data_IF_923313670922
#
_entry.id   IF_923313670922
#
_cell.length_a   1.000
_cell.length_b   1.000
_cell.length_c   1.000
_cell.angle_alpha   90.00
_cell.angle_beta   90.00
_cell.angle_gamma   90.00
#
_symmetry.space_group_name_H-M   'P 1'
#
loop_
_entity.id
_entity.type
_entity.pdbx_description
1 polymer ?
#
# COMPACT_ATOMS: atom_id res chain seq x y z
N UNK A 1 -19.33 -33.39 -24.35
CA UNK A 1 -18.87 -32.14 -22.96
C UNK A 1 -18.43 -33.07 -22.24
N UNK A 2 -16.81 -32.50 -22.18
CA UNK A 2 -16.12 -33.07 -20.89
C UNK A 2 -16.86 -32.64 -19.30
N UNK A 3 -17.38 -33.80 -18.79
CA UNK A 3 -17.60 -33.67 -16.85
C UNK A 3 -16.74 -33.23 -16.58
N UNK A 4 -15.72 -32.10 -16.09
CA UNK A 4 -14.78 -31.59 -14.87
C UNK A 4 -15.20 -32.31 -13.91
N UNK A 5 -14.80 -33.34 -13.35
CA UNK A 5 -14.95 -34.05 -11.82
C UNK A 5 -14.83 -32.90 -11.11
N UNK A 6 -15.45 -33.20 -9.57
CA UNK A 6 -15.48 -31.92 -8.65
C UNK A 6 -14.32 -32.35 -8.41
N UNK A 7 -13.11 -32.97 -8.06
CA UNK A 7 -11.76 -32.94 -7.28
C UNK A 7 -11.05 -31.81 -8.20
N UNK A 8 -11.47 -32.00 -9.64
CA UNK A 8 -10.55 -31.48 -10.10
C UNK A 8 -10.81 -29.77 -10.35
N UNK A 9 -11.99 -29.39 -10.25
CA UNK A 9 -12.33 -27.87 -9.69
C UNK A 9 -12.06 -27.65 -8.52
N UNK A 10 -12.01 -28.31 -7.57
CA UNK A 10 -11.14 -27.66 -6.21
C UNK A 10 -9.81 -28.12 -6.24
N UNK A 11 -8.74 -29.11 -7.06
CA UNK A 11 -8.01 -28.92 -7.32
C UNK A 11 -7.43 -27.44 -7.97
N UNK A 12 -7.83 -26.94 -8.96
CA UNK A 12 -7.85 -25.61 -9.85
C UNK A 12 -8.26 -24.56 -8.96
N UNK A 13 -9.28 -24.58 -8.03
CA UNK A 13 -9.68 -23.10 -7.18
C UNK A 13 -8.73 -23.52 -6.40
N UNK A 14 -7.81 -24.09 -5.56
CA UNK A 14 -6.92 -24.25 -4.63
C UNK A 14 -5.25 -23.70 -5.06
N UNK A 15 -4.67 -24.01 -6.85
CA UNK A 15 -3.80 -23.40 -7.43
C UNK A 15 -4.20 -22.02 -7.52
N UNK A 16 -4.84 -21.72 -8.44
CA UNK A 16 -5.85 -20.21 -8.19
C UNK A 16 -5.67 -19.43 -6.96
N UNK A 17 -5.89 -19.95 -5.77
CA UNK A 17 -5.76 -19.26 -4.61
C UNK A 17 -4.61 -19.18 -4.06
N UNK A 18 -3.80 -20.16 -4.58
CA UNK A 18 -2.20 -19.93 -4.00
C UNK A 18 -1.49 -19.38 -5.16
N UNK A 19 -1.90 -19.40 -6.08
CA UNK A 19 -1.45 -18.16 -7.26
C UNK A 19 -1.67 -16.64 -6.59
N UNK A 20 -2.86 -16.16 -6.31
CA UNK A 20 -3.33 -15.10 -6.12
C UNK A 20 -2.67 -14.72 -4.87
N UNK A 21 -2.23 -15.35 -4.23
CA UNK A 21 -1.60 -15.79 -2.51
C UNK A 21 -0.09 -15.11 -2.65
N UNK A 22 0.51 -16.21 -3.75
CA UNK A 22 2.01 -15.73 -4.13
C UNK A 22 2.00 -14.63 -4.24
N UNK A 23 1.33 -13.90 -5.44
CA UNK A 23 1.30 -12.56 -6.39
C UNK A 23 1.68 -11.38 -5.57
N UNK A 24 0.74 -11.22 -4.68
CA UNK A 24 0.54 -10.37 -3.10
C UNK A 24 1.60 -10.48 -2.46
N UNK A 25 2.48 -11.39 -2.21
CA UNK A 25 3.77 -11.27 -1.38
C UNK A 25 4.69 -10.92 -2.65
N UNK A 26 4.79 -11.14 -3.50
CA UNK A 26 6.14 -11.20 -4.83
C UNK A 26 6.08 -9.33 -4.69
N UNK A 27 4.47 -8.98 -5.35
CA UNK A 27 4.32 -7.48 -5.26
C UNK A 27 4.88 -6.41 -4.03
N UNK A 28 5.17 -6.67 -2.74
CA UNK A 28 5.44 -6.27 -1.70
C UNK A 28 7.49 -6.32 -1.86
N UNK A 29 8.37 -6.91 -2.83
CA UNK A 29 9.08 -7.01 -2.69
C UNK A 29 9.89 -6.15 -3.94
N UNK A 30 9.00 -5.88 -5.07
CA UNK A 30 9.04 -4.95 -6.20
C UNK A 30 8.43 -3.84 -5.90
N UNK A 31 8.05 -2.85 -4.81
CA UNK A 31 7.51 -1.42 -4.45
C UNK A 31 8.83 -0.66 -5.26
N UNK A 32 8.59 0.62 -5.94
CA UNK A 32 9.38 1.18 -6.50
C UNK A 32 10.30 2.04 -5.53
N UNK A 33 11.64 2.32 -5.95
CA UNK A 33 12.44 3.14 -5.02
C UNK A 33 11.87 4.40 -4.56
N UNK A 34 11.90 4.53 -2.83
CA UNK A 34 11.86 5.70 -2.34
C UNK A 34 12.61 6.06 -1.39
N UNK A 35 13.04 7.28 -1.30
CA UNK A 35 14.36 7.72 -0.33
C UNK A 35 14.06 7.23 0.81
N UNK A 36 15.01 6.88 1.24
CA UNK A 36 14.81 6.90 3.28
C UNK A 36 14.51 7.69 4.12
N UNK A 37 14.49 8.77 3.05
CA UNK A 37 13.99 10.38 4.43
C UNK A 37 12.73 10.06 3.84
N UNK A 38 11.90 9.81 2.68
CA UNK A 38 10.82 9.70 2.43
C UNK A 38 9.78 8.54 3.12
N UNK A 39 10.94 7.29 2.94
CA UNK A 39 9.88 6.27 3.95
C UNK A 39 9.56 6.66 5.36
N UNK A 40 10.74 7.31 5.98
CA UNK A 40 10.45 7.87 7.23
C UNK A 40 9.26 8.23 7.49
N UNK A 41 9.34 9.71 6.62
CA UNK A 41 8.19 10.78 6.56
C UNK A 41 7.09 10.16 6.43
N UNK A 42 7.02 8.87 5.43
CA UNK A 42 5.64 8.49 5.64
C UNK A 42 5.54 7.73 7.10
N UNK A 43 6.30 6.93 7.34
CA UNK A 43 6.41 6.16 8.36
C UNK A 43 5.82 6.34 10.07
N UNK A 44 6.84 8.07 10.25
CA UNK A 44 6.12 8.52 11.34
C UNK A 44 4.77 9.34 11.24
N UNK A 45 4.38 9.97 10.37
CA UNK A 45 2.91 10.10 9.98
C UNK A 45 2.03 9.45 9.91
N UNK A 46 2.43 7.72 9.65
CA UNK A 46 1.79 7.41 10.46
C UNK A 46 1.45 6.52 11.72
N UNK A 47 2.67 6.29 11.74
CA UNK A 47 2.80 5.70 13.40
C UNK A 47 3.13 6.83 14.59
N UNK A 48 3.59 7.73 14.14
CA UNK A 48 3.91 8.94 15.29
C UNK A 48 3.03 10.27 14.95
N UNK A 49 2.39 10.45 14.34
CA UNK A 49 1.39 11.41 13.96
C UNK A 49 1.83 12.66 13.26
N UNK A 50 3.40 12.39 12.83
CA UNK A 50 3.99 13.46 11.75
C UNK A 50 3.57 13.51 10.41
N UNK A 51 4.30 14.64 9.63
CA UNK A 51 3.87 15.13 8.16
C UNK A 51 4.57 14.25 7.24
N UNK A 52 4.37 14.41 6.45
CA UNK A 52 4.64 14.08 4.82
C UNK A 52 4.88 15.47 3.73
N UNK A 53 6.03 15.59 3.61
CA UNK A 53 6.56 16.95 3.01
C UNK A 53 5.71 16.61 1.22
N UNK A 54 5.32 17.27 0.40
CA UNK A 54 5.15 17.18 -0.84
C UNK A 54 6.07 16.56 -1.74
N UNK A 55 7.16 16.59 -1.43
CA UNK A 55 7.99 15.91 -2.68
C UNK A 55 7.64 14.44 -2.43
N UNK A 56 7.66 14.23 -0.84
CA UNK A 56 7.56 12.43 -0.43
C UNK A 56 6.37 11.73 -0.90
N UNK A 57 5.13 13.13 -1.03
CA UNK A 57 3.99 12.94 -1.23
C UNK A 57 4.16 12.16 -2.99
N UNK A 58 4.79 12.56 -4.04
CA UNK A 58 5.47 12.27 -5.15
C UNK A 58 5.60 11.19 -5.47
N UNK A 59 6.48 10.94 -4.39
CA UNK A 59 7.30 9.70 -4.54
C UNK A 59 5.96 8.61 -4.24
N UNK A 60 5.10 8.73 -3.06
CA UNK A 60 4.87 7.20 -2.32
C UNK A 60 3.54 7.90 -3.74
N UNK A 61 2.94 8.63 -4.03
CA UNK A 61 1.88 8.33 -5.30
C UNK A 61 2.74 7.22 -6.48
N UNK A 62 3.86 7.71 -6.77
CA UNK A 62 4.51 7.38 -7.80
C UNK A 62 4.67 5.13 -7.45
N UNK A 63 5.33 5.27 -6.24
CA UNK A 63 5.32 3.64 -6.21
C UNK A 63 4.21 2.84 -6.40
N UNK A 64 2.77 4.18 -6.07
CA UNK A 64 1.42 3.28 -6.25
C UNK A 64 0.65 2.76 -5.22
N UNK A 65 -0.52 3.19 -4.82
CA UNK A 65 -1.62 2.37 -3.46
C UNK A 65 -1.22 1.02 -3.14
N UNK A 66 -0.82 -0.12 -3.83
CA UNK A 66 -1.14 -1.07 -3.51
C UNK A 66 0.49 -1.27 -2.74
N UNK A 67 1.35 -0.71 -2.99
CA UNK A 67 2.58 -0.40 -2.40
C UNK A 67 2.66 -0.16 -1.31
N UNK A 68 1.93 0.86 -0.97
CA UNK A 68 1.98 1.58 0.29
C UNK A 68 0.71 0.90 1.21
N UNK A 69 -0.20 0.24 0.46
CA UNK A 69 -1.01 -0.71 1.77
C UNK A 69 -0.37 -1.93 1.35
N UNK A 70 0.56 -2.21 0.94
CA UNK A 70 0.82 -3.69 1.85
C UNK A 70 2.58 -3.50 2.36
N UNK A 71 3.08 -2.27 2.33
CA UNK A 71 4.00 -2.06 3.62
C UNK A 71 3.40 -1.72 4.74
N UNK A 72 2.19 -1.34 4.61
CA UNK A 72 1.67 -0.74 5.78
C UNK A 72 0.87 -1.72 6.77
N UNK A 73 0.27 -2.95 5.85
CA UNK A 73 -0.23 -4.30 6.18
C UNK A 73 1.21 -5.25 6.54
N UNK A 74 2.25 -5.43 6.48
CA UNK A 74 3.27 -6.04 6.70
C UNK A 74 4.06 -5.80 7.69
N UNK A 75 3.89 -4.58 8.66
CA UNK A 75 4.00 -3.79 9.28
C UNK A 75 3.10 -4.23 10.12
N UNK A 76 2.12 -4.42 10.18
CA UNK A 76 0.49 -4.97 11.07
C UNK A 76 0.82 -6.24 11.07
N UNK A 77 1.90 -6.88 10.16
CA UNK A 77 1.75 -8.69 10.64
C UNK A 77 2.86 -8.36 12.51
N UNK A 78 3.50 -7.82 12.53
CA UNK A 78 4.07 -7.98 13.74
C UNK A 78 3.60 -8.25 15.75
N UNK A 79 3.34 -9.09 15.94
CA UNK A 79 2.86 -9.86 17.03
C UNK A 79 2.21 -8.65 18.14
N UNK A 80 3.10 -7.45 17.90
CA UNK A 80 2.54 -6.28 18.86
C UNK A 80 1.48 -5.90 18.39
N UNK A 81 1.03 -6.18 17.22
CA UNK A 81 -0.65 -5.54 16.74
C UNK A 81 -1.38 -6.94 16.78
N UNK A 82 -1.22 -7.82 17.18
CA UNK A 82 -1.95 -9.31 16.62
C UNK A 82 -3.19 -9.02 17.50
N UNK A 83 -3.29 -8.34 19.00
CA UNK A 83 -3.68 -8.40 20.08
C UNK A 83 -4.48 -7.34 20.04
N UNK A 84 -4.29 -6.06 19.32
CA UNK A 84 -4.45 -4.22 19.24
C UNK A 84 -5.29 -4.21 18.40
N UNK A 85 -6.70 -4.62 18.14
CA UNK A 85 -7.29 -4.40 16.73
C UNK A 85 -7.32 -2.72 16.74
N UNK A 86 -8.12 -2.22 17.67
CA UNK A 86 -8.21 -0.76 18.09
C UNK A 86 -6.84 -0.08 17.41
N UNK A 87 -5.70 -0.31 17.51
CA UNK A 87 -4.43 0.71 17.13
C UNK A 87 -4.11 0.12 15.34
N UNK A 88 -4.71 -1.23 15.33
CA UNK A 88 -4.72 -1.67 13.92
C UNK A 88 -5.54 -0.35 13.04
N UNK A 89 -6.87 -0.88 13.36
CA UNK A 89 -7.82 0.25 12.63
C UNK A 89 -7.69 1.68 12.96
N UNK A 90 -6.46 2.21 13.54
CA UNK A 90 -6.06 3.80 13.64
C UNK A 90 -5.27 3.85 12.51
N UNK A 91 -4.17 3.42 12.98
CA UNK A 91 -2.92 2.83 11.12
C UNK A 91 -3.68 2.85 9.98
N UNK A 92 -4.34 1.64 9.97
CA UNK A 92 -4.99 1.88 8.57
C UNK A 92 -5.60 2.77 8.08
N UNK A 93 -6.34 3.64 9.02
CA UNK A 93 -7.20 4.56 9.15
C UNK A 93 -6.07 5.45 8.63
N UNK A 94 -5.13 6.11 9.37
CA UNK A 94 -4.49 7.26 9.01
C UNK A 94 -3.34 7.22 7.76
N UNK A 95 -2.70 5.64 7.35
CA UNK A 95 -2.17 5.16 6.19
C UNK A 95 -3.19 5.48 4.83
N UNK A 96 -4.73 5.44 5.27
CA UNK A 96 -5.37 5.85 3.92
C UNK A 96 -5.80 7.48 4.12
N UNK A 97 -5.75 8.21 4.70
CA UNK A 97 -5.87 9.82 4.83
C UNK A 97 -4.55 10.19 4.26
N UNK A 98 -3.48 9.53 4.37
CA UNK A 98 -1.82 9.65 4.02
C UNK A 98 -2.17 9.89 2.70
N UNK A 99 -2.23 8.69 2.48
CA UNK A 99 -2.14 8.61 0.70
C UNK A 99 -3.22 9.43 -0.05
N UNK A 100 -4.37 9.85 0.10
CA UNK A 100 -5.42 10.78 0.06
C UNK A 100 -4.99 11.79 0.08
N UNK A 101 -4.43 12.44 1.23
CA UNK A 101 -3.83 13.81 0.79
C UNK A 101 -2.65 13.99 -0.01
N UNK A 102 -2.27 12.86 -0.29
CA UNK A 102 -0.50 13.29 -1.66
C UNK A 102 -0.66 13.07 -2.98
N UNK A 103 -2.53 11.94 -2.81
CA UNK A 103 -2.92 12.36 -4.11
C UNK A 103 -3.50 13.46 -4.54
N UNK A 104 -4.43 13.97 -3.94
CA UNK A 104 -4.84 15.19 -3.87
C UNK A 104 -3.75 16.46 -3.86
N UNK A 105 -2.63 16.74 -3.49
CA UNK A 105 -1.28 17.47 -3.87
C UNK A 105 -0.92 17.05 -5.25
N UNK A 106 -0.94 15.99 -5.47
CA UNK A 106 -0.35 15.56 -6.91
C UNK A 106 -1.26 15.86 -8.02
N UNK A 107 -2.73 16.06 -8.06
CA UNK A 107 -3.41 16.00 -8.47
C UNK A 107 -3.46 17.66 -8.85
N UNK A 108 -3.46 18.49 -7.86
CA UNK A 108 -3.60 19.84 -8.05
C UNK A 108 -2.60 20.88 -8.67
N UNK A 109 -0.77 19.83 -8.64
CA UNK A 109 -0.37 20.29 -9.35
C UNK A 109 0.09 19.92 -10.99
N UNK A 110 -1.12 18.95 -11.13
CA UNK A 110 -1.63 18.70 -12.58
C UNK A 110 -2.09 19.37 -13.22
N UNK A 111 -3.49 20.02 -12.51
CA UNK A 111 -3.88 21.11 -13.11
C UNK A 111 -2.90 22.56 -13.27
N UNK A 112 -2.51 22.99 -12.53
CA UNK A 112 -1.61 24.35 -12.42
C UNK A 112 -1.25 24.84 -13.75
N UNK A 113 -1.42 25.45 -14.93
CA UNK A 113 -0.29 25.53 -16.12
C UNK A 113 0.71 26.46 -15.45
N UNK A 114 1.72 26.01 -15.75
CA UNK A 114 3.41 26.67 -15.56
C UNK A 114 3.45 27.65 -16.64
N UNK A 115 2.81 28.71 -15.28
CA UNK A 115 3.37 29.93 -15.96
C UNK A 115 4.81 30.43 -15.71
N UNK A 116 5.48 29.86 -16.25
CA UNK A 116 6.99 30.47 -16.08
C UNK A 116 7.19 31.82 -16.67
N UNK A 117 8.01 32.48 -16.37
CA UNK A 117 8.34 34.14 -16.75
C UNK A 117 8.58 34.38 -18.14
#
# INVERSE_FOLDING_TARGET
MARLNVYAALAILAIAVRAAVIVDSVKTHSCGNMTLRCIDEVYTSIFRNGTVSDECCHKLVKIGRPCHEALVRRDLEDPFFKNHTNIKQEILSKAKQIWNKCTSIVDAVSVSPSASP
#
